data_IF_588152482790
#
_entry.id   IF_588152482790
#
_cell.length_a   1.000
_cell.length_b   1.000
_cell.length_c   1.000
_cell.angle_alpha   90.00
_cell.angle_beta   90.00
_cell.angle_gamma   90.00
#
_symmetry.space_group_name_H-M   'P 1'
#
loop_
_entity.id
_entity.type
_entity.pdbx_description
1 polymer ?
#
# COMPACT_ATOMS: atom_id res chain seq x y z
N UNK A 1 22.12 -13.11 10.62
CA UNK A 1 20.77 -13.14 10.95
C UNK A 1 19.49 -12.22 10.30
N UNK A 2 19.67 -10.51 10.36
CA UNK A 2 19.27 -9.57 10.31
C UNK A 2 18.83 -9.69 8.63
N UNK A 3 20.03 -9.94 7.64
CA UNK A 3 19.89 -9.78 6.60
C UNK A 3 18.65 -11.08 5.82
N UNK A 4 18.39 -12.28 6.63
CA UNK A 4 17.50 -13.02 5.65
C UNK A 4 16.16 -12.24 6.06
N UNK A 5 16.08 -11.52 6.95
CA UNK A 5 14.94 -11.70 7.72
C UNK A 5 14.24 -10.12 6.88
N UNK A 6 15.58 -9.28 6.88
CA UNK A 6 14.89 -8.10 6.13
C UNK A 6 14.58 -8.55 4.64
N UNK A 7 15.55 -9.39 3.96
CA UNK A 7 14.93 -9.66 2.75
C UNK A 7 13.76 -10.51 2.67
N UNK A 8 12.83 -11.18 3.84
CA UNK A 8 11.78 -11.94 3.72
C UNK A 8 10.58 -11.02 3.99
N UNK A 9 11.37 -10.07 4.49
CA UNK A 9 10.16 -9.25 5.40
C UNK A 9 9.92 -7.89 3.79
N UNK A 10 11.10 -7.88 2.98
CA UNK A 10 11.17 -7.04 1.46
C UNK A 10 10.28 -7.70 0.36
N UNK A 11 10.45 -9.21 0.34
CA UNK A 11 9.55 -9.78 -0.62
C UNK A 11 7.88 -9.45 -0.49
N UNK A 12 7.59 -9.58 1.36
CA UNK A 12 6.06 -9.64 1.61
C UNK A 12 5.53 -8.26 1.31
N UNK A 13 6.36 -7.57 1.31
CA UNK A 13 6.23 -5.97 1.39
C UNK A 13 6.35 -5.62 -0.28
N UNK A 14 6.97 -6.14 -1.23
CA UNK A 14 6.79 -6.09 -2.82
C UNK A 14 5.30 -6.50 -3.24
N UNK A 15 4.87 -8.03 -2.18
CA UNK A 15 3.85 -8.34 -2.50
C UNK A 15 2.68 -7.96 -2.20
N UNK A 16 2.94 -7.20 -1.36
CA UNK A 16 1.63 -6.23 -0.64
C UNK A 16 1.75 -4.50 -1.44
N UNK A 17 2.87 -4.32 -2.15
CA UNK A 17 2.23 -3.11 -2.97
C UNK A 17 1.74 -3.50 -4.12
N UNK A 18 1.99 -4.56 -4.56
CA UNK A 18 1.45 -4.88 -5.87
C UNK A 18 0.16 -4.83 -6.19
N UNK A 19 -0.30 -5.82 -4.56
CA UNK A 19 -1.88 -5.90 -4.04
C UNK A 19 -2.62 -4.78 -4.10
N UNK A 20 -2.09 -3.91 -3.65
CA UNK A 20 -2.27 -2.27 -2.95
C UNK A 20 -2.61 -1.68 -4.39
N UNK A 21 -1.79 -1.58 -5.11
CA UNK A 21 -1.52 -0.89 -6.43
C UNK A 21 -2.95 -1.54 -7.09
N UNK A 22 -3.14 -2.69 -7.63
CA UNK A 22 -4.04 -3.31 -8.33
C UNK A 22 -5.16 -2.71 -7.90
N UNK A 23 -5.23 -3.12 -6.44
CA UNK A 23 -6.58 -2.65 -6.00
C UNK A 23 -7.38 -1.27 -6.26
N UNK A 24 -6.54 -0.31 -6.03
CA UNK A 24 -6.17 1.18 -5.73
C UNK A 24 -6.79 1.40 -7.73
N UNK A 25 -5.87 1.07 -8.49
CA UNK A 25 -6.23 0.86 -9.77
C UNK A 25 -7.68 0.59 -10.40
N UNK A 26 -8.27 -0.30 -9.88
CA UNK A 26 -9.45 -1.27 -9.65
C UNK A 26 -10.56 -0.48 -9.20
N UNK A 27 -10.52 0.46 -8.56
CA UNK A 27 -11.24 0.80 -7.55
C UNK A 27 -11.11 2.46 -7.35
N UNK A 28 -10.75 2.84 -6.47
CA UNK A 28 -10.88 4.17 -6.40
C UNK A 28 -9.96 5.43 -7.21
N UNK A 29 -8.90 4.35 -7.40
CA UNK A 29 -7.96 5.16 -8.55
C UNK A 29 -6.75 5.82 -7.63
N UNK A 30 -6.06 6.51 -8.26
CA UNK A 30 -4.54 7.31 -7.73
C UNK A 30 -5.13 8.74 -7.31
N UNK A 31 -6.00 9.28 -8.57
CA UNK A 31 -5.80 10.64 -7.74
C UNK A 31 -7.05 11.03 -6.99
N UNK A 32 -7.73 10.11 -7.25
CA UNK A 32 -9.44 10.16 -6.31
C UNK A 32 -8.37 10.05 -4.45
N UNK A 33 -7.45 8.96 -4.71
CA UNK A 33 -6.81 8.75 -3.12
C UNK A 33 -6.23 9.64 -2.95
N UNK A 34 -5.29 10.14 -3.58
CA UNK A 34 -4.45 11.20 -3.21
C UNK A 34 -5.08 12.58 -2.61
N UNK A 35 -6.43 13.11 -3.08
CA UNK A 35 -7.40 13.79 -2.72
C UNK A 35 -7.61 13.27 -1.03
N UNK A 36 -8.05 11.91 -1.08
CA UNK A 36 -8.95 12.02 0.19
C UNK A 36 -7.87 11.40 1.72
N UNK A 37 -6.50 11.68 1.15
CA UNK A 37 -5.33 11.12 1.83
C UNK A 37 -4.01 12.62 2.20
N UNK A 38 -4.60 13.37 1.49
CA UNK A 38 -3.78 14.86 1.88
C UNK A 38 -2.63 15.24 0.71
N UNK A 39 -2.58 13.90 -0.01
CA UNK A 39 -1.26 13.23 -0.48
C UNK A 39 -0.85 13.94 -2.08
N UNK A 40 0.22 13.45 -3.14
CA UNK A 40 0.37 13.80 -4.15
C UNK A 40 0.14 12.46 -5.28
N UNK A 41 -0.74 11.98 -6.29
CA UNK A 41 -1.16 10.92 -6.77
C UNK A 41 0.10 10.40 -7.27
N UNK A 42 1.35 11.34 -8.17
CA UNK A 42 2.44 10.76 -8.50
C UNK A 42 3.42 10.21 -7.18
N UNK A 43 3.24 10.82 -6.20
CA UNK A 43 3.88 10.29 -4.77
C UNK A 43 3.54 8.52 -4.23
N UNK A 44 2.30 8.61 -4.38
CA UNK A 44 1.37 6.85 -4.00
C UNK A 44 1.86 6.32 -5.11
N UNK A 45 1.98 7.08 -6.52
CA UNK A 45 2.20 5.66 -7.25
C UNK A 45 3.86 5.15 -7.89
N UNK A 46 4.76 6.37 -7.16
CA UNK A 46 6.25 6.03 -7.28
C UNK A 46 6.50 5.45 -5.91
N UNK A 47 6.07 5.24 -4.93
CA UNK A 47 5.66 4.88 -3.53
C UNK A 47 5.25 3.47 -3.58
N UNK A 48 4.51 2.97 -4.35
CA UNK A 48 3.65 1.46 -4.52
C UNK A 48 4.10 0.96 -5.57
N UNK A 49 5.42 1.73 -6.63
CA UNK A 49 6.13 0.83 -7.70
C UNK A 49 7.16 -0.53 -6.84
N UNK A 50 7.82 -0.92 -7.70
CA UNK A 50 8.62 -1.85 -7.17
C UNK A 50 9.39 -1.50 -6.39
N UNK A 51 10.31 -0.46 -6.99
CA UNK A 51 11.54 0.17 -6.09
C UNK A 51 11.07 1.67 -5.11
N UNK A 52 9.71 1.57 -4.96
CA UNK A 52 9.28 2.27 -4.34
C UNK A 52 9.33 1.62 -2.30
N UNK A 53 9.21 2.80 -1.85
CA UNK A 53 9.81 3.03 -0.44
C UNK A 53 9.11 3.25 0.60
N UNK A 54 7.87 2.78 0.63
CA UNK A 54 6.58 3.63 1.40
C UNK A 54 6.98 3.67 2.85
N UNK A 55 6.44 4.65 3.57
CA UNK A 55 6.36 4.49 5.28
C UNK A 55 5.25 3.86 5.50
N UNK A 56 5.35 3.21 6.59
CA UNK A 56 4.19 2.72 7.40
C UNK A 56 2.94 3.56 7.65
N UNK A 57 3.26 4.88 7.56
CA UNK A 57 2.37 5.90 7.93
C UNK A 57 1.52 5.76 6.68
N UNK A 58 1.98 5.72 5.85
CA UNK A 58 1.64 6.16 4.38
C UNK A 58 0.73 5.04 3.66
N UNK A 59 1.42 3.76 4.10
CA UNK A 59 1.04 2.34 3.42
C UNK A 59 -0.86 2.13 4.46
N UNK A 60 -0.32 2.58 6.05
CA UNK A 60 -1.57 2.28 6.68
C UNK A 60 -2.93 3.38 6.29
N UNK A 61 -2.83 4.82 5.68
CA UNK A 61 -3.81 5.94 5.14
C UNK A 61 -3.72 5.43 3.68
N UNK A 62 -3.37 4.73 3.32
CA UNK A 62 -3.88 4.26 1.78
C UNK A 62 -4.76 3.26 1.76
N UNK A 63 -4.30 2.11 3.07
CA UNK A 63 -5.22 1.12 3.05
C UNK A 63 -6.27 1.31 3.51
N UNK A 64 -6.60 2.61 4.71
CA UNK A 64 -7.72 3.08 5.48
C UNK A 64 -8.28 3.80 4.64
N UNK A 65 -7.82 4.60 3.58
CA UNK A 65 -9.11 4.81 2.69
C UNK A 65 -9.62 3.71 1.41
N UNK A 66 -8.43 2.93 0.87
CA UNK A 66 -8.86 1.95 0.11
C UNK A 66 -9.89 1.12 0.73
N UNK A 67 -10.16 1.27 1.73
CA UNK A 67 -11.35 0.13 2.83
C UNK A 67 -12.41 0.85 3.26
N UNK A 68 -12.66 2.46 3.15
CA UNK A 68 -13.85 3.15 3.19
C UNK A 68 -14.37 2.62 1.78
N UNK A 69 -13.40 3.24 0.66
CA UNK A 69 -14.08 3.50 -0.31
C UNK A 69 -14.87 2.04 -0.80
N UNK A 70 -14.14 1.17 -0.62
CA UNK A 70 -15.36 -0.31 -1.28
C UNK A 70 -15.90 -0.91 0.11
N UNK A 71 -16.15 -0.05 1.65
CA UNK A 71 -17.12 -0.42 2.33
C UNK A 71 -16.51 -1.82 2.89
N UNK A 72 -15.11 -2.55 3.14
CA UNK A 72 -14.45 -3.37 3.37
C UNK A 72 -13.49 -3.44 4.51
N UNK A 73 -13.70 -3.93 5.62
CA UNK A 73 -12.79 -3.78 6.22
C UNK A 73 -11.35 -5.30 6.18
N UNK A 74 -10.38 -4.07 5.27
CA UNK A 74 -9.30 -5.31 5.31
C UNK A 74 -8.47 -5.41 6.62
N UNK A 75 -8.28 -6.95 7.36
CA UNK A 75 -7.10 -6.73 8.03
C UNK A 75 -6.29 -7.30 7.84
N UNK A 76 -5.01 -6.43 8.35
CA UNK A 76 -3.76 -7.39 7.76
C UNK A 76 -3.01 -8.00 9.27
N UNK A 77 -3.77 -9.14 8.68
CA UNK A 77 -3.32 -10.14 9.56
C UNK A 77 -1.95 -10.93 9.48
N UNK A 78 -1.04 -11.00 10.47
CA UNK A 78 0.36 -11.34 10.50
C UNK A 78 0.09 -13.38 10.39
N UNK A 79 -0.21 -14.01 9.29
CA UNK A 79 0.02 -15.30 9.36
C UNK A 79 1.13 -15.81 10.03
N UNK A 80 0.94 -16.46 10.77
CA UNK A 80 2.23 -17.31 11.29
C UNK A 80 2.83 -18.21 10.30
#
# INVERSE_FOLDING_TARGET
>A
MTERVDQFLAVDLETGKAVLRNYINATIGFERLAEETGSLSKSLIRMLSPMGHPTASTLFSVLSTAQKAAGVHLAVAASR
#
